data_IF_539177067193
#
_entry.id   IF_539177067193
#
_cell.length_a   1.000
_cell.length_b   1.000
_cell.length_c   1.000
_cell.angle_alpha   90.00
_cell.angle_beta   90.00
_cell.angle_gamma   90.00
#
_symmetry.space_group_name_H-M   'P 1'
#
loop_
_entity.id
_entity.type
_entity.pdbx_description
1 polymer ?
#
# COMPACT_ATOMS: atom_id res chain seq x y z
N UNK A 1 -14.56 -16.22 -3.67
CA UNK A 1 -14.86 -14.60 -3.76
C UNK A 1 -13.26 -14.70 -3.43
N UNK A 2 -12.45 -13.28 -4.44
CA UNK A 2 -11.12 -13.32 -4.18
C UNK A 2 -11.33 -12.02 -2.52
N UNK A 3 -10.64 -11.78 -2.44
CA UNK A 3 -10.23 -10.82 -0.90
C UNK A 3 -8.74 -10.18 -1.97
N UNK A 4 -8.91 -8.38 -1.23
CA UNK A 4 -7.62 -7.67 -1.53
C UNK A 4 -7.10 -7.67 -0.01
N UNK A 5 -6.10 -6.95 -0.31
CA UNK A 5 -5.15 -6.55 0.78
C UNK A 5 -4.50 -5.91 0.51
N UNK A 6 -3.94 -5.06 1.73
CA UNK A 6 -2.42 -4.36 1.91
C UNK A 6 -1.90 -4.67 2.89
N UNK A 7 -0.71 -5.38 3.09
CA UNK A 7 0.01 -6.29 3.38
C UNK A 7 0.73 -4.56 4.55
N UNK A 8 0.98 -3.29 3.92
CA UNK A 8 1.40 -1.93 4.06
C UNK A 8 0.56 -1.88 5.25
N UNK A 9 -0.82 -1.05 5.14
CA UNK A 9 -1.70 -0.61 5.86
C UNK A 9 -2.26 -1.30 6.88
N UNK A 10 -2.53 -2.74 6.50
CA UNK A 10 -3.16 -3.98 7.12
C UNK A 10 -4.67 -4.20 7.10
N UNK A 11 -4.59 -3.79 5.92
CA UNK A 11 -6.36 -3.46 5.45
C UNK A 11 -6.70 -4.12 4.38
N UNK A 12 -8.41 -4.87 4.35
CA UNK A 12 -8.68 -5.96 3.99
C UNK A 12 -9.77 -5.86 3.38
N UNK A 13 -10.18 -5.88 1.93
CA UNK A 13 -11.58 -5.66 1.26
C UNK A 13 -11.64 -7.05 0.88
N UNK A 14 -13.41 -7.30 0.55
CA UNK A 14 -13.80 -8.32 -0.96
C UNK A 14 -14.18 -7.35 -1.75
N UNK A 15 -14.71 -6.10 -1.48
CA UNK A 15 -14.74 -5.29 -2.51
C UNK A 15 -13.44 -4.68 -3.38
N UNK A 16 -13.30 -3.96 -5.12
CA UNK A 16 -12.11 -3.87 -5.87
C UNK A 16 -12.54 -2.01 -5.70
N UNK A 17 -13.59 -1.64 -5.54
CA UNK A 17 -13.58 0.09 -5.52
C UNK A 17 -13.55 0.21 -4.31
N UNK A 18 -13.58 -0.55 -3.25
CA UNK A 18 -12.99 0.03 -1.63
C UNK A 18 -11.16 0.22 -1.71
N UNK A 19 -10.93 -0.96 -2.57
CA UNK A 19 -9.26 -1.14 -2.30
C UNK A 19 -8.44 0.18 -3.35
N UNK A 20 -9.00 0.13 -4.84
CA UNK A 20 -8.34 1.20 -5.00
C UNK A 20 -9.06 2.55 -4.78
N UNK A 21 -10.25 3.05 -3.68
CA UNK A 21 -10.46 4.43 -2.41
C UNK A 21 -9.22 4.35 -1.94
N UNK A 22 -8.96 3.29 -1.11
CA UNK A 22 -7.31 2.47 -0.16
C UNK A 22 -6.28 3.09 -0.27
N UNK A 23 -5.76 2.48 -2.09
CA UNK A 23 -4.78 3.01 -2.39
C UNK A 23 -4.74 4.42 -3.11
N UNK A 24 -5.48 5.08 -3.14
CA UNK A 24 -5.91 6.69 -3.86
C UNK A 24 -5.29 7.29 -2.77
N UNK A 25 -6.12 6.98 -1.29
CA UNK A 25 -5.95 7.75 -0.38
C UNK A 25 -4.78 8.52 -0.01
N UNK A 26 -4.44 9.55 0.96
CA UNK A 26 -3.82 10.33 1.37
C UNK A 26 -2.47 9.11 2.66
N UNK A 27 -3.24 8.87 3.34
CA UNK A 27 -2.88 8.01 4.19
C UNK A 27 -2.08 6.55 3.54
N UNK A 28 -2.48 6.02 2.62
CA UNK A 28 -2.01 4.70 1.84
C UNK A 28 -0.62 5.33 1.23
N UNK A 29 -0.91 6.43 0.80
CA UNK A 29 0.74 7.18 -0.52
C UNK A 29 1.42 7.98 0.52
N UNK A 30 1.16 8.30 1.90
CA UNK A 30 2.16 8.72 2.63
C UNK A 30 3.17 8.14 3.92
N UNK A 31 2.07 6.53 4.04
CA UNK A 31 2.77 5.40 4.75
C UNK A 31 3.84 4.71 3.94
N UNK A 32 3.38 4.35 2.44
CA UNK A 32 4.50 3.56 1.19
C UNK A 32 5.49 4.67 1.43
N UNK A 33 5.40 5.94 1.12
CA UNK A 33 6.50 6.95 1.05
C UNK A 33 7.54 6.91 2.08
N UNK A 34 6.51 6.92 3.66
CA UNK A 34 7.74 6.73 4.51
C UNK A 34 8.40 5.75 4.90
N UNK A 35 7.85 4.46 5.03
CA UNK A 35 8.47 3.44 4.19
C UNK A 35 9.40 3.22 3.40
N UNK A 36 9.44 3.43 2.23
CA UNK A 36 10.45 3.80 1.53
C UNK A 36 11.35 4.42 1.88
N UNK A 37 11.51 5.11 3.06
CA UNK A 37 12.77 6.00 2.85
C UNK A 37 13.34 5.37 4.18
N UNK A 38 13.11 4.15 4.95
CA UNK A 38 13.39 3.46 5.64
C UNK A 38 14.49 2.16 5.40
N UNK A 39 14.14 1.79 4.16
CA UNK A 39 14.87 0.94 3.61
C UNK A 39 15.90 1.00 2.68
N UNK A 40 16.17 -0.09 3.01
CA UNK A 40 18.13 -0.23 2.17
C UNK A 40 17.41 0.40 0.45
N UNK A 41 18.41 1.28 0.22
CA UNK A 41 18.23 2.16 -1.44
C UNK A 41 17.99 0.97 -2.43
N UNK A 42 18.88 -0.71 -2.63
CA UNK A 42 18.50 -1.58 -3.11
C UNK A 42 17.05 -2.08 -3.26
N UNK A 43 16.46 -2.05 -1.62
CA UNK A 43 15.24 -2.69 -1.51
C UNK A 43 14.17 -1.39 -2.16
N UNK A 44 14.52 -0.03 -1.82
CA UNK A 44 13.09 1.30 -2.29
C UNK A 44 13.37 0.90 -3.79
N UNK A 45 14.19 0.58 -4.28
CA UNK A 45 13.75 0.71 -5.99
C UNK A 45 12.66 -0.26 -6.51
N UNK A 46 12.54 -1.61 -5.66
CA UNK A 46 11.81 -2.74 -6.09
C UNK A 46 10.08 -1.96 -5.62
N UNK A 47 10.14 -0.42 -5.12
CA UNK A 47 8.80 -0.19 -4.53
C UNK A 47 8.22 0.98 -5.59
N UNK A 48 9.08 1.46 -6.76
CA UNK A 48 9.22 2.19 -7.65
C UNK A 48 7.65 1.78 -8.36
#
# INVERSE_FOLDING_TARGET
RIQFVCSLCKYRTFYDDEMSSHLESKFHKEHFKFVGTKLPQQTADFLQ
#
